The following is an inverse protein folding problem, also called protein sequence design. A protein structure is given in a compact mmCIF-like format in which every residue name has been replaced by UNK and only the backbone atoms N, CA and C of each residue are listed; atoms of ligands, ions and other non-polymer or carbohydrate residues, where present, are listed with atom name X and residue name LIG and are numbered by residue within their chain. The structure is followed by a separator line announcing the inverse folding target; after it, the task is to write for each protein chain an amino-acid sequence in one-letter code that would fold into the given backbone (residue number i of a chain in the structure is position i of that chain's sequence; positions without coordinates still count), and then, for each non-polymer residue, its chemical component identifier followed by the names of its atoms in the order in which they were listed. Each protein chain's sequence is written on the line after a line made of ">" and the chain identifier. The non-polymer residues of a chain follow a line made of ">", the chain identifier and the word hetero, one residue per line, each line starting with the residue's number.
data_IF_786478605262
#
_entry.id   IF_786478605262
#
_cell.length_a   1.000
_cell.length_b   1.000
_cell.length_c   1.000
_cell.angle_alpha   90.00
_cell.angle_beta   90.00
_cell.angle_gamma   90.00
#
_symmetry.space_group_name_H-M   'P 1'
#
loop_
_entity.id
_entity.type
_entity.pdbx_description
1 polymer ?
#
# COMPACT_ATOMS: atom_id res chain seq x y z
N UNK A 1 -20.02 9.52 22.29
CA UNK A 1 -18.76 9.49 21.73
C UNK A 1 -18.54 8.19 21.32
N UNK A 2 -18.96 6.99 21.92
CA UNK A 2 -19.30 5.84 21.06
C UNK A 2 -19.36 5.48 20.02
N UNK A 3 -20.95 5.55 19.84
CA UNK A 3 -21.96 5.58 18.36
C UNK A 3 -21.09 6.46 17.66
N UNK A 4 -20.97 7.92 18.07
CA UNK A 4 -20.49 8.33 16.67
C UNK A 4 -18.82 7.86 16.31
N UNK A 5 -17.98 7.25 16.81
CA UNK A 5 -17.26 6.44 16.51
C UNK A 5 -16.98 5.16 16.05
N UNK A 6 -18.30 4.44 16.32
CA UNK A 6 -18.50 3.55 15.25
C UNK A 6 -19.41 3.32 14.27
N UNK A 7 -19.80 4.46 14.14
CA UNK A 7 -20.69 5.08 12.81
C UNK A 7 -19.19 5.65 11.99
N UNK A 8 -18.59 6.43 12.34
CA UNK A 8 -17.28 6.92 11.67
C UNK A 8 -16.62 5.70 10.85
N UNK A 9 -16.43 4.48 11.36
CA UNK A 9 -15.37 3.66 10.97
C UNK A 9 -16.41 2.76 10.27
N UNK A 10 -17.80 2.86 10.50
CA UNK A 10 -18.68 1.61 9.58
C UNK A 10 -19.01 2.47 8.58
N UNK A 11 -19.62 3.78 8.32
CA UNK A 11 -20.25 3.79 7.39
C UNK A 11 -19.61 4.41 5.84
N UNK A 12 -20.21 3.88 4.90
CA UNK A 12 -19.48 4.34 3.83
C UNK A 12 -18.73 3.06 3.71
N UNK A 13 -17.03 3.02 3.17
CA UNK A 13 -16.59 2.25 3.25
C UNK A 13 -16.13 1.61 4.35
N UNK A 14 -15.83 0.80 5.12
CA UNK A 14 -15.57 0.07 6.47
C UNK A 14 -14.24 1.10 6.41
N UNK A 15 -13.85 1.00 7.44
CA UNK A 15 -12.02 1.33 7.92
C UNK A 15 -12.06 2.57 7.55
N UNK A 16 -10.43 3.21 7.35
CA UNK A 16 -9.99 4.27 7.41
C UNK A 16 -8.85 4.37 6.11
N UNK A 17 -8.89 3.20 5.31
CA UNK A 17 -7.61 3.18 5.04
C UNK A 17 -7.88 2.87 3.04
N UNK A 18 -7.34 3.73 2.10
CA UNK A 18 -7.77 3.72 0.59
C UNK A 18 -6.35 3.00 -0.02
N UNK A 19 -6.29 2.71 -1.34
CA UNK A 19 -4.86 2.75 -1.57
C UNK A 19 -5.57 2.44 -3.45
N UNK A 20 -4.75 4.07 -3.75
CA UNK A 20 -4.56 4.57 -5.09
C UNK A 20 -3.51 4.81 -5.72
N UNK A 21 -3.73 3.98 -7.18
CA UNK A 21 -2.10 3.97 -7.74
C UNK A 21 -1.94 5.36 -7.68
N UNK A 22 -0.62 5.82 -7.85
CA UNK A 22 -0.05 7.29 -8.29
C UNK A 22 0.90 7.57 -9.30
N UNK A 23 0.25 6.36 -10.36
CA UNK A 23 0.43 6.57 -11.85
C UNK A 23 -0.88 6.43 -12.68
N UNK A 24 -0.92 6.81 -14.04
CA UNK A 24 -2.22 6.23 -14.66
C UNK A 24 -2.33 5.00 -15.02
N UNK A 25 -3.63 4.46 -14.64
CA UNK A 25 -4.10 3.10 -15.24
C UNK A 25 -5.31 3.12 -15.68
N UNK A 26 -5.36 3.81 -16.91
CA UNK A 26 -6.86 4.17 -17.29
C UNK A 26 -6.84 3.41 -18.71
N UNK A 27 -5.47 2.99 -19.70
CA UNK A 27 -5.24 2.48 -20.93
C UNK A 27 -4.37 1.38 -21.15
N UNK A 28 -4.66 0.82 -21.78
CA UNK A 28 -3.83 -0.92 -22.11
C UNK A 28 -2.36 -0.34 -22.08
N UNK A 29 -1.93 0.69 -22.61
CA UNK A 29 -0.61 1.10 -22.35
C UNK A 29 -0.44 1.42 -20.98
N UNK A 30 -1.38 1.85 -20.51
CA UNK A 30 -0.79 2.15 -18.60
C UNK A 30 -0.42 0.51 -18.28
N UNK A 31 -1.61 0.24 -18.48
CA UNK A 31 -1.28 -1.56 -17.66
C UNK A 31 -0.49 -2.14 -18.05
N UNK A 32 -0.11 -2.10 -19.42
CA UNK A 32 1.57 -2.71 -20.12
C UNK A 32 2.88 -2.29 -19.70
N UNK A 33 3.14 -1.21 -19.04
CA UNK A 33 3.72 -0.44 -18.77
C UNK A 33 3.74 -0.73 -16.71
N UNK A 34 2.70 -0.68 -16.36
CA UNK A 34 2.45 -0.88 -14.85
C UNK A 34 2.87 -2.27 -14.50
N UNK A 35 1.71 -3.13 -15.01
CA UNK A 35 1.90 -4.58 -14.83
C UNK A 35 2.75 -5.14 -15.90
N UNK A 36 2.10 -6.16 -16.93
CA UNK A 36 3.24 -6.74 -17.71
C UNK A 36 2.94 -6.57 -19.08
N UNK A 37 4.11 -6.16 -20.31
CA UNK A 37 5.40 -7.02 -19.57
C UNK A 37 6.31 -5.68 -18.99
N UNK A 38 5.57 -4.77 -18.86
CA UNK A 38 6.37 -3.45 -18.82
C UNK A 38 7.09 -3.64 -16.59
N UNK A 39 6.52 -4.33 -16.09
CA UNK A 39 6.77 -4.63 -14.58
C UNK A 39 8.24 -5.44 -14.59
N UNK A 40 8.53 -6.01 -15.91
CA UNK A 40 10.03 -6.83 -16.00
C UNK A 40 10.62 -5.66 -15.95
N UNK A 41 11.06 -4.92 -16.20
CA UNK A 41 11.76 -3.90 -16.14
C UNK A 41 12.43 -3.26 -15.41
N UNK A 42 11.52 -3.09 -14.30
CA UNK A 42 12.36 -2.57 -12.81
C UNK A 42 12.62 -3.35 -11.91
N UNK A 43 12.05 -4.92 -11.94
CA UNK A 43 12.31 -6.38 -11.74
C UNK A 43 13.53 -6.35 -11.72
N UNK A 44 14.28 -6.57 -13.07
CA UNK A 44 15.50 -6.76 -13.75
C UNK A 44 16.50 -5.98 -13.29
N UNK A 45 15.99 -4.34 -13.43
CA UNK A 45 17.03 -3.09 -13.04
C UNK A 45 17.40 -3.51 -11.46
N UNK A 46 16.43 -3.76 -10.39
CA UNK A 46 16.47 -4.28 -9.20
C UNK A 46 17.58 -5.17 -9.02
N UNK A 47 17.28 -6.16 -9.62
CA UNK A 47 18.28 -7.22 -9.53
C UNK A 47 19.35 -7.14 -9.66
N UNK A 48 19.84 -6.18 -10.64
CA UNK A 48 20.96 -5.67 -11.21
C UNK A 48 21.77 -5.09 -10.47
N UNK A 49 20.81 -3.87 -9.53
CA UNK A 49 21.37 -3.37 -8.36
C UNK A 49 20.36 -2.86 -7.21
N UNK A 50 20.22 -3.79 -6.18
CA UNK A 50 19.51 -3.56 -5.09
C UNK A 50 18.96 -1.88 -4.59
N UNK A 51 20.07 -1.16 -4.70
CA UNK A 51 19.73 0.38 -4.45
C UNK A 51 18.61 0.71 -4.80
N UNK A 52 18.22 0.37 -6.37
CA UNK A 52 17.30 0.62 -7.25
C UNK A 52 16.19 0.32 -6.72
N UNK A 53 15.50 -0.40 -5.46
CA UNK A 53 14.47 -0.39 -5.06
C UNK A 53 13.93 0.97 -4.48
N UNK A 54 14.28 1.66 -4.06
CA UNK A 54 14.16 2.85 -3.76
C UNK A 54 13.51 4.03 -5.16
N UNK A 55 14.10 3.36 -5.99
CA UNK A 55 13.63 4.32 -7.53
C UNK A 55 12.52 4.08 -7.73
N UNK A 56 12.06 2.22 -7.65
CA UNK A 56 11.32 1.92 -8.68
C UNK A 56 9.81 1.19 -7.54
N UNK A 57 9.82 1.40 -6.40
CA UNK A 57 8.88 1.08 -5.96
C UNK A 57 8.39 1.91 -4.93
N UNK A 58 7.52 1.89 -4.34
CA UNK A 58 7.23 2.74 -2.26
C UNK A 58 8.21 2.21 -1.54
N UNK A 59 9.24 1.34 -1.21
CA UNK A 59 9.65 1.02 -0.46
C UNK A 59 10.03 2.28 0.83
N UNK A 60 10.99 3.11 0.19
CA UNK A 60 11.28 4.55 0.78
C UNK A 60 10.01 5.27 1.56
N UNK A 61 9.06 4.75 1.22
CA UNK A 61 7.61 5.98 1.50
C UNK A 61 6.69 4.62 2.68
N UNK A 62 7.08 3.71 2.56
CA UNK A 62 5.95 2.84 3.66
C UNK A 62 6.94 2.47 5.08
N UNK A 63 5.85 2.14 6.25
CA UNK A 63 6.40 2.04 7.35
C UNK A 63 5.45 1.10 7.79
N UNK A 64 5.86 -0.22 8.42
CA UNK A 64 4.83 -1.19 8.71
C UNK A 64 5.20 -0.90 10.53
N UNK A 65 4.09 -1.04 10.88
CA UNK A 65 3.79 -1.37 12.11
C UNK A 65 3.35 -3.02 12.18
N UNK A 66 3.92 -3.82 12.96
CA UNK A 66 3.72 -5.21 13.45
C UNK A 66 3.53 -5.32 14.74
N UNK A 67 2.16 -5.83 15.01
CA UNK A 67 2.22 -6.23 16.13
C UNK A 67 0.80 -7.73 16.25
N UNK A 68 0.85 -7.98 17.29
CA UNK A 68 0.18 -9.36 18.14
C UNK A 68 -1.29 -8.51 18.87
N UNK A 69 -1.27 -7.31 19.00
CA UNK A 69 -2.06 -7.27 19.68
C UNK A 69 -2.09 -6.77 21.44
N UNK A 70 -1.13 -7.27 21.89
CA UNK A 70 -0.70 -7.93 23.11
C UNK A 70 -1.08 -6.34 23.43
N UNK A 71 -0.71 -4.92 23.67
CA UNK A 71 -0.39 -4.43 24.15
C UNK A 71 -1.98 -2.89 23.60
N UNK A 72 -2.83 -3.63 23.20
CA UNK A 72 -4.38 -2.62 22.88
C UNK A 72 -4.89 -2.20 23.57
N UNK A 73 -4.36 -1.15 24.04
CA UNK A 73 -5.02 0.19 25.26
C UNK A 73 -5.15 -0.82 26.57
N UNK A 74 -4.49 -1.62 26.91
CA UNK A 74 -5.12 -2.46 27.65
C UNK A 74 -6.15 -3.61 27.47
N UNK A 75 -6.75 -3.65 26.53
CA UNK A 75 -7.64 -4.32 26.02
C UNK A 75 -7.19 -5.93 25.86
N UNK A 76 -5.61 -6.14 25.60
CA UNK A 76 -4.92 -7.54 25.28
C UNK A 76 -5.13 -7.75 23.72
N UNK A 77 -5.00 -8.92 23.39
CA UNK A 77 -5.52 -9.29 22.07
C UNK A 77 -6.64 -9.20 21.45
#
# INVERSE_FOLDING_TARGET
>A
MEKEALDYHAKGRPGKIEVNPTKETDTQKDLALAYSPGVAAPCLAIEADASKVYEYTTKGNLVAVISNGTAVLGLGC
#
